data_IF_013581963977
#
_entry.id   IF_013581963977
#
_cell.length_a   1.000
_cell.length_b   1.000
_cell.length_c   1.000
_cell.angle_alpha   90.00
_cell.angle_beta   90.00
_cell.angle_gamma   90.00
#
_symmetry.space_group_name_H-M   'P 1'
#
loop_
_entity.id
_entity.type
_entity.pdbx_description
1 polymer ?
#
# COMPACT_ATOMS: atom_id res chain seq x y z
N UNK A 1 -78.10 -19.38 -6.44
CA UNK A 1 -77.15 -18.53 -7.60
C UNK A 1 -76.91 -17.66 -6.31
N UNK A 2 -77.98 -16.88 -5.95
CA UNK A 2 -77.19 -15.65 -4.50
C UNK A 2 -76.03 -16.41 -3.90
N UNK A 3 -76.43 -17.97 -3.10
CA UNK A 3 -75.65 -18.23 -2.42
C UNK A 3 -74.22 -18.30 -2.74
N UNK A 4 -73.93 -19.14 -4.23
CA UNK A 4 -72.95 -18.82 -4.52
C UNK A 4 -71.77 -17.24 -5.01
N UNK A 5 -72.98 -16.58 -4.97
CA UNK A 5 -72.32 -15.18 -5.18
C UNK A 5 -71.85 -14.51 -3.80
N UNK A 6 -72.34 -15.16 -2.88
CA UNK A 6 -72.02 -14.35 -1.27
C UNK A 6 -70.52 -15.17 -1.48
N UNK A 7 -70.27 -16.84 -1.59
CA UNK A 7 -68.94 -17.38 -1.63
C UNK A 7 -67.99 -16.91 -2.35
N UNK A 8 -68.26 -16.51 -3.55
CA UNK A 8 -67.26 -15.44 -4.68
C UNK A 8 -66.36 -14.06 -3.79
N UNK A 9 -67.44 -13.58 -3.13
CA UNK A 9 -67.20 -12.25 -2.86
C UNK A 9 -66.50 -12.19 -1.03
N UNK A 10 -66.59 -13.56 -0.72
CA UNK A 10 -66.75 -13.92 0.55
C UNK A 10 -64.70 -14.60 0.43
N UNK A 11 -64.57 -15.25 -0.80
CA UNK A 11 -63.13 -15.62 -1.18
C UNK A 11 -61.91 -14.46 -1.92
N UNK A 12 -63.09 -13.38 -2.48
CA UNK A 12 -62.07 -11.73 -2.80
C UNK A 12 -61.93 -11.16 -1.71
N UNK A 13 -62.75 -11.30 -0.77
CA UNK A 13 -62.56 -10.69 0.74
C UNK A 13 -60.90 -11.12 1.28
N UNK A 14 -60.99 -12.51 1.03
CA UNK A 14 -59.86 -13.15 1.73
C UNK A 14 -58.44 -13.03 0.96
N UNK A 15 -58.78 -12.78 -0.29
CA UNK A 15 -57.45 -12.98 -1.11
C UNK A 15 -56.75 -10.79 -0.75
N UNK A 16 -57.50 -10.46 -0.44
CA UNK A 16 -57.36 -9.34 0.25
C UNK A 16 -56.77 -8.61 1.54
N UNK A 17 -56.71 -9.80 2.53
CA UNK A 17 -56.13 -9.97 3.21
C UNK A 17 -54.80 -11.00 3.18
N UNK A 18 -54.53 -11.35 2.50
CA UNK A 18 -53.06 -12.09 1.84
C UNK A 18 -51.97 -11.25 1.85
N UNK A 19 -50.94 -10.81 3.06
CA UNK A 19 -50.24 -10.14 3.06
C UNK A 19 -48.76 -10.53 1.88
N UNK A 20 -48.49 -9.78 1.09
CA UNK A 20 -47.32 -10.17 0.27
C UNK A 20 -46.53 -9.41 0.65
N UNK A 21 -45.85 -10.99 1.49
CA UNK A 21 -44.12 -10.36 1.91
C UNK A 21 -43.52 -10.24 1.01
N UNK A 22 -42.97 -8.97 0.47
CA UNK A 22 -42.08 -8.98 -1.12
C UNK A 22 -40.31 -9.12 0.38
N UNK A 23 -39.80 -10.07 -0.12
CA UNK A 23 -38.73 -10.46 0.10
C UNK A 23 -37.55 -9.51 -0.50
N UNK A 24 -37.40 -8.08 -0.03
CA UNK A 24 -36.43 -6.80 -0.08
C UNK A 24 -35.49 -8.14 -0.05
N UNK A 25 -34.66 -8.26 -1.33
CA UNK A 25 -33.04 -8.50 -0.81
C UNK A 25 -32.08 -7.26 -0.14
N UNK A 26 -32.31 -6.97 1.11
CA UNK A 26 -31.47 -6.31 2.00
C UNK A 26 -30.83 -7.28 2.29
N UNK A 27 -29.61 -7.59 1.63
CA UNK A 27 -28.31 -8.64 2.36
C UNK A 27 -27.64 -7.76 3.35
N UNK A 28 -27.95 -7.14 4.58
CA UNK A 28 -27.38 -6.82 5.65
C UNK A 28 -25.79 -7.37 5.97
N UNK A 29 -24.83 -7.67 4.61
CA UNK A 29 -23.27 -7.49 4.66
C UNK A 29 -22.70 -6.62 4.43
N UNK A 30 -21.37 -5.73 4.56
CA UNK A 30 -21.00 -5.02 4.16
C UNK A 30 -20.41 -5.68 2.73
N UNK A 31 -21.23 -5.49 1.72
CA UNK A 31 -20.63 -5.75 0.59
C UNK A 31 -20.78 -4.55 -0.28
N UNK A 32 -19.43 -4.09 -0.03
CA UNK A 32 -18.48 -2.48 -1.04
C UNK A 32 -19.14 -2.82 -2.42
N UNK A 33 -20.68 -2.58 -2.67
CA UNK A 33 -20.82 -2.61 -4.18
C UNK A 33 -20.80 -1.44 -5.24
N UNK A 34 -19.34 -1.44 -5.68
CA UNK A 34 -18.72 -0.29 -6.79
C UNK A 34 -19.96 -0.59 -8.45
N UNK A 35 -20.33 0.66 -8.71
CA UNK A 35 -20.85 0.72 -9.93
C UNK A 35 -20.25 1.31 -10.98
N UNK A 36 -19.45 0.10 -11.13
CA UNK A 36 -18.73 0.11 -13.14
C UNK A 36 -19.22 0.01 -14.16
N UNK A 37 -19.49 1.42 -14.80
CA UNK A 37 -20.60 1.51 -15.90
C UNK A 37 -19.73 0.51 -17.17
N UNK A 38 -18.40 0.53 -16.78
CA UNK A 38 -17.60 -0.59 -18.20
C UNK A 38 -16.52 -0.94 -17.14
N UNK A 39 -15.73 -2.02 -17.33
CA UNK A 39 -14.39 -2.59 -17.03
C UNK A 39 -13.87 -4.10 -17.70
N UNK A 40 -12.66 -4.20 -17.36
CA UNK A 40 -12.18 -5.10 -18.19
C UNK A 40 -11.01 -5.42 -17.42
N UNK A 41 -10.19 -7.18 -17.79
CA UNK A 41 -9.15 -7.35 -17.32
C UNK A 41 -7.98 -7.25 -18.61
N UNK A 42 -6.76 -6.71 -18.47
CA UNK A 42 -5.75 -6.77 -19.15
C UNK A 42 -4.72 -7.85 -18.82
N UNK A 43 -4.44 -8.80 -19.61
CA UNK A 43 -3.89 -9.84 -18.80
C UNK A 43 -2.52 -9.94 -19.59
N UNK A 44 -1.01 -9.58 -19.52
CA UNK A 44 0.00 -9.73 -20.15
C UNK A 44 0.58 -11.03 -19.55
N UNK A 45 1.87 -11.36 -20.81
CA UNK A 45 3.34 -12.08 -19.71
C UNK A 45 3.57 -11.79 -18.35
N UNK A 46 3.41 -10.29 -17.96
CA UNK A 46 4.10 -9.72 -16.92
C UNK A 46 3.26 -9.43 -15.77
N UNK A 47 1.88 -10.17 -15.74
CA UNK A 47 1.01 -9.65 -14.91
C UNK A 47 -0.37 -9.65 -15.25
N UNK A 48 -1.63 -9.79 -14.41
CA UNK A 48 -3.10 -9.10 -14.84
C UNK A 48 -3.25 -7.72 -13.87
N UNK A 49 -3.30 -6.80 -14.89
CA UNK A 49 -4.47 -5.53 -14.71
C UNK A 49 -5.99 -5.48 -15.07
N UNK A 50 -6.72 -5.05 -13.62
CA UNK A 50 -8.35 -4.86 -13.89
C UNK A 50 -8.13 -3.42 -14.04
N UNK A 51 -9.18 -3.05 -14.99
CA UNK A 51 -9.44 -1.37 -15.27
C UNK A 51 -11.38 -1.33 -15.07
N UNK A 52 -11.76 -0.76 -14.92
CA UNK A 52 -12.57 0.07 -14.65
C UNK A 52 -12.91 1.77 -15.42
N UNK A 53 -13.88 1.73 -15.83
CA UNK A 53 -14.44 3.12 -17.00
C UNK A 53 -15.14 3.57 -17.06
N UNK A 54 -15.97 4.77 -16.29
CA UNK A 54 -17.00 5.49 -15.92
C UNK A 54 -17.61 5.58 -14.82
N UNK A 55 -16.55 5.34 -13.34
CA UNK A 55 -16.77 5.76 -12.14
C UNK A 55 -17.15 7.33 -11.75
N UNK A 56 -17.85 7.85 -12.12
CA UNK A 56 -18.22 8.74 -11.44
C UNK A 56 -18.50 9.26 -9.76
N UNK A 57 -18.55 8.50 -9.16
CA UNK A 57 -18.47 8.93 -7.57
C UNK A 57 -17.77 7.64 -7.22
N UNK A 58 -16.30 8.13 -6.13
CA UNK A 58 -15.55 7.24 -5.38
C UNK A 58 -15.81 8.21 -3.74
N UNK A 59 -15.87 6.86 -2.88
CA UNK A 59 -15.30 7.52 -1.46
C UNK A 59 -14.93 7.54 -1.09
N UNK A 60 -13.50 8.50 -0.52
CA UNK A 60 -12.22 7.97 0.19
C UNK A 60 -12.36 8.46 1.36
N UNK A 61 -12.17 7.02 2.23
CA UNK A 61 -12.15 6.99 3.80
C UNK A 61 -10.14 7.30 3.83
N UNK A 62 -9.56 8.24 4.18
CA UNK A 62 -8.29 8.25 4.68
C UNK A 62 -8.01 8.93 5.56
N UNK A 63 -7.34 8.67 6.56
CA UNK A 63 -6.50 8.54 7.70
C UNK A 63 -5.18 8.74 7.13
N UNK A 64 -4.24 9.53 8.02
CA UNK A 64 -2.75 10.10 7.48
C UNK A 64 -2.12 8.93 7.19
N UNK A 65 -2.30 7.55 7.44
CA UNK A 65 -1.56 6.27 7.08
C UNK A 65 -2.43 5.23 6.26
N UNK A 66 -3.67 5.46 6.34
CA UNK A 66 -4.58 3.98 5.53
C UNK A 66 -6.02 5.04 4.72
N UNK A 67 -5.19 4.82 3.31
CA UNK A 67 -6.99 5.54 2.29
C UNK A 67 -7.27 4.46 1.69
N UNK A 68 -8.39 4.30 1.79
CA UNK A 68 -9.29 3.08 0.94
C UNK A 68 -10.34 3.98 -0.02
N UNK A 69 -10.27 3.60 -0.78
CA UNK A 69 -10.78 3.92 -1.96
C UNK A 69 -11.91 3.47 -2.08
N UNK A 70 -13.52 3.59 -2.12
CA UNK A 70 -14.29 2.48 -2.77
C UNK A 70 -14.16 2.63 -4.11
N UNK A 71 -14.19 1.18 -4.48
CA UNK A 71 -14.42 0.68 -5.68
C UNK A 71 -13.12 0.58 -6.66
N UNK A 72 -12.07 1.43 -6.14
CA UNK A 72 -11.15 1.23 -7.07
C UNK A 72 -9.58 0.28 -6.25
N UNK A 73 -9.73 -0.92 -6.86
CA UNK A 73 -8.52 -1.74 -6.07
C UNK A 73 -7.48 -1.02 -6.36
N UNK A 74 -6.49 -0.20 -5.13
CA UNK A 74 -5.18 0.48 -5.62
C UNK A 74 -4.44 -1.26 -4.92
N UNK A 75 -3.80 -1.27 -6.01
CA UNK A 75 -1.98 -1.70 -6.03
C UNK A 75 -0.92 -1.43 -5.05
N UNK A 76 -1.46 -1.71 -3.68
CA UNK A 76 -0.93 -1.45 -2.19
C UNK A 76 0.69 -1.86 -2.44
N UNK A 77 1.43 -1.29 -3.15
CA UNK A 77 2.73 -1.52 -3.37
C UNK A 77 3.45 -1.06 -1.96
N UNK A 78 3.00 -2.08 -0.94
CA UNK A 78 3.51 -1.88 0.45
C UNK A 78 4.90 -2.61 0.39
N UNK A 79 5.67 -1.77 0.30
CA UNK A 79 7.23 -1.91 0.57
C UNK A 79 7.10 -2.19 1.91
N UNK A 80 6.48 -2.68 2.79
CA UNK A 80 6.03 -2.74 4.08
C UNK A 80 6.27 -4.84 4.29
N UNK A 81 7.09 -4.76 5.18
CA UNK A 81 7.55 -6.14 5.49
C UNK A 81 6.56 -6.65 6.05
N UNK A 82 5.76 -7.58 5.75
CA UNK A 82 4.71 -8.45 6.01
C UNK A 82 5.10 -9.24 7.49
N UNK A 83 4.95 -7.83 8.80
CA UNK A 83 5.18 -8.43 10.22
C UNK A 83 3.99 -9.14 10.47
N UNK A 84 3.28 -10.34 10.80
CA UNK A 84 2.41 -10.43 12.40
C UNK A 84 1.75 -9.75 13.14
N UNK A 85 0.66 -9.09 14.11
CA UNK A 85 0.28 -8.25 14.39
C UNK A 85 0.42 -8.60 16.12
N UNK A 86 1.23 -9.55 15.84
CA UNK A 86 1.45 -10.72 17.88
C UNK A 86 2.51 -10.32 17.76
N UNK A 87 3.92 -9.44 17.39
CA UNK A 87 5.03 -9.15 18.47
C UNK A 87 5.73 -7.48 18.10
N UNK A 88 4.42 -7.12 19.01
CA UNK A 88 4.92 -5.47 19.09
C UNK A 88 5.62 -4.99 20.50
N UNK A 89 6.79 -5.38 19.72
CA UNK A 89 8.60 -5.19 20.27
C UNK A 89 9.12 -4.73 19.21
N UNK A 90 8.92 -3.63 17.95
CA UNK A 90 9.56 -3.01 17.63
C UNK A 90 10.82 -2.61 18.33
N UNK A 91 12.04 -3.13 18.23
CA UNK A 91 13.43 -1.99 18.34
C UNK A 91 13.26 -1.46 16.64
N UNK A 92 12.39 -0.23 16.27
CA UNK A 92 12.66 0.20 14.80
C UNK A 92 13.56 0.99 14.63
N UNK A 93 14.60 0.04 14.17
CA UNK A 93 15.90 0.11 13.05
C UNK A 93 15.63 1.15 12.51
N UNK A 94 15.73 2.93 13.03
CA UNK A 94 15.52 4.04 12.09
C UNK A 94 16.73 4.50 11.33
N UNK A 95 16.79 4.12 10.43
CA UNK A 95 18.02 4.59 9.44
C UNK A 95 17.92 6.23 8.46
N UNK A 96 18.07 7.20 8.69
CA UNK A 96 18.23 8.23 8.05
C UNK A 96 19.31 9.07 7.41
N UNK A 97 19.29 9.81 6.12
CA UNK A 97 20.18 10.25 5.41
C UNK A 97 19.36 11.53 4.77
N UNK A 98 21.26 12.58 5.47
CA UNK A 98 20.47 14.06 5.32
C UNK A 98 22.19 14.56 5.15
N UNK A 99 22.11 15.62 4.37
CA UNK A 99 21.13 16.91 3.98
C UNK A 99 20.59 15.86 2.43
N UNK A 100 19.80 15.60 1.86
CA UNK A 100 19.64 15.28 0.46
C UNK A 100 18.38 16.11 0.02
N UNK A 101 18.37 17.08 -1.22
CA UNK A 101 19.64 16.70 -2.09
C UNK A 101 20.50 17.69 -1.69
N UNK A 102 21.98 16.89 -1.79
CA UNK A 102 23.39 17.61 -1.21
C UNK A 102 24.03 18.17 -2.45
N UNK A 103 25.48 18.64 -2.41
CA UNK A 103 26.90 19.13 -2.93
C UNK A 103 27.80 18.15 -2.48
N UNK A 104 28.32 18.57 -1.81
CA UNK A 104 29.37 17.74 -1.10
C UNK A 104 29.64 16.15 -0.32
N UNK A 105 28.59 16.43 0.48
CA UNK A 105 28.38 15.05 1.74
C UNK A 105 27.32 15.19 1.66
N UNK A 106 26.74 13.09 2.33
CA UNK A 106 25.92 12.95 2.79
C UNK A 106 26.29 12.41 4.64
N UNK A 107 25.25 12.32 5.24
CA UNK A 107 25.19 11.90 6.69
C UNK A 107 24.40 10.56 6.39
N UNK A 108 24.91 9.58 6.71
CA UNK A 108 23.82 8.00 7.20
C UNK A 108 23.87 8.34 8.73
N UNK A 109 22.59 8.62 9.66
CA UNK A 109 22.28 7.99 10.96
C UNK A 109 21.68 7.06 11.33
N UNK A 110 21.87 6.50 11.84
CA UNK A 110 21.25 5.19 12.53
C UNK A 110 21.15 4.96 13.77
N UNK A 111 19.87 4.65 14.34
CA UNK A 111 19.74 4.49 15.72
C UNK A 111 18.77 3.29 15.69
N UNK A 112 19.13 2.52 16.80
CA UNK A 112 18.17 1.51 17.22
C UNK A 112 19.17 -0.01 17.60
N UNK A 113 18.27 -0.81 18.24
CA UNK A 113 19.46 -2.03 18.83
C UNK A 113 19.56 -2.93 17.97
N UNK A 114 18.86 -2.73 17.18
CA UNK A 114 19.48 -3.84 15.63
C UNK A 114 20.60 -3.62 15.30
N UNK A 115 21.23 -2.64 15.40
CA UNK A 115 22.44 -2.18 15.30
C UNK A 115 23.66 -2.18 16.15
N UNK A 116 23.03 -2.59 17.28
CA UNK A 116 24.48 -3.10 18.58
C UNK A 116 25.43 -4.38 17.99
N UNK A 117 24.49 -5.12 17.31
CA UNK A 117 25.37 -6.69 16.96
C UNK A 117 25.23 -6.85 15.29
N UNK A 118 26.25 -6.39 14.98
CA UNK A 118 26.76 -7.22 13.61
C UNK A 118 27.45 -6.50 12.61
N UNK A 119 28.28 -6.58 11.64
CA UNK A 119 28.90 -6.03 10.52
C UNK A 119 28.20 -5.12 9.85
N UNK A 120 28.12 -3.63 9.74
CA UNK A 120 27.61 -2.90 8.91
C UNK A 120 28.24 -2.12 8.28
N UNK A 121 27.78 -1.85 7.05
CA UNK A 121 28.66 -0.56 5.54
C UNK A 121 27.24 -0.13 4.94
N UNK A 122 27.70 0.10 3.88
CA UNK A 122 27.07 0.98 2.74
C UNK A 122 28.00 0.85 1.27
N UNK A 123 26.93 0.95 0.74
CA UNK A 123 27.38 1.37 -0.86
C UNK A 123 26.67 2.16 -1.24
N UNK A 124 27.48 2.97 -1.79
CA UNK A 124 26.56 3.41 -3.23
C UNK A 124 27.18 3.67 -4.91
N UNK A 125 25.50 3.55 -5.25
CA UNK A 125 25.77 3.66 -7.15
C UNK A 125 25.25 4.32 -7.81
N UNK A 126 25.99 4.32 -8.75
CA UNK A 126 25.35 4.97 -9.84
C UNK A 126 23.70 4.68 -10.71
N UNK A 127 23.44 5.29 -11.68
CA UNK A 127 21.56 4.58 -12.31
C UNK A 127 21.85 4.01 -13.21
N UNK A 128 23.94 3.16 -13.60
CA UNK A 128 23.98 2.49 -14.30
C UNK A 128 24.03 1.06 -13.21
N UNK A 129 24.12 1.24 -12.41
CA UNK A 129 24.29 0.04 -11.01
C UNK A 129 25.80 0.01 -11.13
N UNK A 130 26.56 0.82 -11.34
CA UNK A 130 28.54 0.75 -10.64
C UNK A 130 28.15 1.27 -9.93
N UNK A 131 28.74 0.55 -8.59
CA UNK A 131 29.37 0.37 -7.03
C UNK A 131 30.19 1.81 -8.14
N UNK A 132 30.32 2.48 -6.94
CA UNK A 132 31.09 4.14 -7.14
C UNK A 132 32.09 3.81 -5.60
N UNK A 133 31.19 3.36 -4.33
CA UNK A 133 32.12 4.14 -3.02
C UNK A 133 31.79 2.67 -2.14
N UNK A 134 32.26 1.77 -1.40
CA UNK A 134 31.79 1.02 -0.39
C UNK A 134 32.58 1.32 0.81
N UNK A 135 31.92 1.50 2.46
CA UNK A 135 32.62 1.01 3.33
C UNK A 135 32.11 0.18 4.55
N UNK A 136 32.45 0.39 5.59
CA UNK A 136 32.09 -0.59 6.93
C UNK A 136 31.18 1.22 7.69
N UNK A 137 30.28 1.13 8.14
CA UNK A 137 29.34 1.88 9.16
C UNK A 137 29.61 1.36 10.77
N UNK A 138 30.87 2.02 11.30
CA UNK A 138 31.35 1.97 12.88
C UNK A 138 30.61 2.40 13.80
N UNK A 139 30.33 3.71 13.37
CA UNK A 139 29.51 4.67 13.95
C UNK A 139 28.17 5.38 13.60
N UNK A 140 27.52 5.68 14.92
CA UNK A 140 25.54 5.54 14.69
C UNK A 140 25.88 6.90 13.69
N UNK A 141 26.50 7.55 13.67
CA UNK A 141 26.78 8.42 12.40
C UNK A 141 27.89 8.66 11.54
N UNK A 142 27.61 8.34 10.36
CA UNK A 142 28.82 8.48 9.36
C UNK A 142 28.81 9.20 8.15
N UNK A 143 29.94 10.17 7.72
CA UNK A 143 29.69 11.02 6.89
C UNK A 143 30.00 10.53 5.87
N UNK A 144 29.77 10.20 4.19
CA UNK A 144 29.81 10.07 2.93
C UNK A 144 30.20 10.63 1.99
N UNK A 145 31.64 11.47 1.93
CA UNK A 145 31.80 12.07 0.83
C UNK A 145 31.37 11.67 -0.55
N UNK A 146 30.86 12.76 -0.90
CA UNK A 146 30.54 12.76 -2.52
C UNK A 146 31.28 13.60 -3.49
N UNK A 147 32.80 14.50 -2.88
CA UNK A 147 33.05 15.30 -3.87
C UNK A 147 33.59 15.02 -5.13
N UNK A 148 34.17 13.59 -5.16
CA UNK A 148 34.91 13.01 -6.29
C UNK A 148 33.57 12.02 -7.51
N UNK A 149 32.64 12.17 -6.87
CA UNK A 149 31.41 11.93 -7.96
C UNK A 149 30.71 13.17 -8.29
N UNK A 150 29.74 12.76 -9.82
CA UNK A 150 29.24 14.06 -10.36
C UNK A 150 28.33 14.91 -9.70
N UNK A 151 27.67 15.87 -10.45
CA UNK A 151 26.19 16.18 -10.15
C UNK A 151 24.84 14.87 -10.41
N UNK A 152 24.55 14.42 -9.59
CA UNK A 152 23.52 13.26 -10.08
C UNK A 152 22.51 12.78 -9.50
N UNK A 153 21.90 11.67 -9.82
CA UNK A 153 21.32 10.48 -8.72
C UNK A 153 22.15 9.56 -8.25
N UNK A 154 21.87 9.28 -7.03
CA UNK A 154 22.49 7.95 -6.98
C UNK A 154 21.74 6.73 -5.81
N UNK A 155 22.29 6.07 -5.48
CA UNK A 155 21.41 4.58 -4.96
C UNK A 155 22.39 4.89 -3.93
N UNK A 156 22.09 4.79 -2.67
CA UNK A 156 22.37 4.72 -1.47
C UNK A 156 21.88 3.02 -0.78
N UNK A 157 22.99 1.87 -0.27
CA UNK A 157 22.02 0.67 0.17
C UNK A 157 22.99 0.81 1.30
N UNK A 158 22.28 0.68 2.95
CA UNK A 158 22.65 0.00 3.72
C UNK A 158 22.67 -1.20 4.22
N UNK A 159 23.84 -2.23 4.66
CA UNK A 159 24.12 -3.01 5.10
C UNK A 159 24.16 -3.79 6.26
N UNK A 160 23.49 -4.62 7.19
CA UNK A 160 23.66 -5.14 8.24
C UNK A 160 23.51 -6.67 8.14
N UNK A 161 24.82 -7.48 8.57
CA UNK A 161 24.69 -8.62 8.82
C UNK A 161 24.59 -9.41 7.18
N UNK A 162 25.20 -8.36 5.87
CA UNK A 162 24.94 -8.86 4.93
C UNK A 162 24.03 -8.45 4.00
N UNK A 163 22.59 -8.38 4.59
CA UNK A 163 21.53 -8.14 4.19
C UNK A 163 21.21 -6.56 3.80
N UNK A 164 20.75 -6.82 2.97
CA UNK A 164 20.49 -4.72 2.55
C UNK A 164 19.18 -4.58 3.16
N UNK A 165 19.20 -3.29 4.60
CA UNK A 165 17.95 -2.89 5.50
C UNK A 165 17.60 -1.81 5.00
N UNK A 166 18.16 -1.11 4.19
CA UNK A 166 17.32 0.20 3.77
C UNK A 166 18.28 0.41 2.08
N UNK A 167 17.45 1.28 1.51
CA UNK A 167 17.74 1.48 0.38
C UNK A 167 17.21 3.43 -0.10
N UNK A 168 18.53 4.15 -0.64
CA UNK A 168 17.96 6.00 -0.57
C UNK A 168 18.75 6.18 -2.06
N UNK A 169 17.73 7.31 -2.24
CA UNK A 169 17.76 7.76 -3.45
C UNK A 169 18.51 9.34 -3.23
N UNK A 170 19.78 9.45 -3.40
CA UNK A 170 20.41 10.61 -2.99
C UNK A 170 20.68 11.46 -4.45
N UNK A 171 20.21 12.75 -4.47
CA UNK A 171 19.91 13.61 -5.21
C UNK A 171 21.19 14.89 -5.08
N UNK A 172 22.30 14.68 -5.69
CA UNK A 172 23.35 15.90 -5.90
C UNK A 172 23.11 16.55 -7.23
N UNK A 173 23.52 17.48 -6.12
CA UNK A 173 23.41 19.46 -7.17
C UNK A 173 24.69 19.49 -7.70
#
# INVERSE_FOLDING_TARGET
MKHLLKNLNLLIIMMLFFSFKGISQNTPTNIIGTIVPSGSNASGTSGTVAYSIGQVFYTNIGLTAYNVAEGIQHGEVALQNLATPENLIEPKAEISVFPNPTTDYVNINMTGLEFENGPRSYQLYDLQGRLLKQNTLNDTETQVNLNDVSSSIYILRVYVNNKVLKTFKIIKK
#
